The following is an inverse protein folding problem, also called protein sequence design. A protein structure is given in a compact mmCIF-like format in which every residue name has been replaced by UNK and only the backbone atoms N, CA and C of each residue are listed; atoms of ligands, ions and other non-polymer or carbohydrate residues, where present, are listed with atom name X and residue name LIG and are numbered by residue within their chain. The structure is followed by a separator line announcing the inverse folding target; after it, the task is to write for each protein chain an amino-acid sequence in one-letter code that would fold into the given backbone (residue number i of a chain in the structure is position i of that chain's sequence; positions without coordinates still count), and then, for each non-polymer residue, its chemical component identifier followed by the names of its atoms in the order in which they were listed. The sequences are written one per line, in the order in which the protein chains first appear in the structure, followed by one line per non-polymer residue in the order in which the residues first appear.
data_IF_924361949700
#
_entry.id   IF_924361949700
#
_cell.length_a   1.000
_cell.length_b   1.000
_cell.length_c   1.000
_cell.angle_alpha   90.00
_cell.angle_beta   90.00
_cell.angle_gamma   90.00
#
_symmetry.space_group_name_H-M   'P 1'
#
loop_
_entity.id
_entity.type
_entity.pdbx_description
1 polymer ?
#
# COMPACT_ATOMS: atom_id res chain seq x y z
N UNK A 1 -6.64 23.42 10.04
CA UNK A 1 -6.52 24.76 8.80
C UNK A 1 -6.36 23.64 7.74
N UNK A 2 -7.04 24.39 7.22
CA UNK A 2 -7.11 23.95 5.35
C UNK A 2 -5.94 23.17 4.67
N UNK A 3 -6.07 22.19 3.74
CA UNK A 3 -4.80 21.46 3.30
C UNK A 3 -3.87 22.54 2.14
N UNK A 4 -5.62 23.67 1.57
CA UNK A 4 -4.40 24.24 1.17
C UNK A 4 -3.89 25.41 2.07
N UNK A 5 -3.63 25.94 3.05
CA UNK A 5 -3.19 26.96 3.87
C UNK A 5 -1.99 26.05 4.34
N UNK A 6 -1.63 24.48 4.48
CA UNK A 6 -0.86 24.08 4.92
C UNK A 6 0.38 23.51 3.92
N UNK A 7 -0.16 23.24 2.42
CA UNK A 7 0.03 23.99 1.32
C UNK A 7 1.20 24.64 1.00
N UNK A 8 0.96 25.59 1.27
CA UNK A 8 1.72 27.25 1.02
C UNK A 8 2.28 27.66 2.43
N UNK A 9 1.92 27.19 3.18
CA UNK A 9 2.86 27.33 4.72
C UNK A 9 3.60 26.44 4.43
N UNK A 10 3.91 25.10 4.00
CA UNK A 10 5.15 23.92 3.81
C UNK A 10 6.16 25.07 2.41
N UNK A 11 5.51 25.20 1.39
CA UNK A 11 6.37 26.08 0.26
C UNK A 11 7.48 27.01 0.70
N UNK A 12 6.55 27.80 1.92
CA UNK A 12 7.85 29.08 2.42
C UNK A 12 8.21 28.31 3.18
N UNK A 13 8.97 27.18 3.72
CA UNK A 13 9.86 26.44 4.75
C UNK A 13 9.06 26.96 6.50
N UNK A 14 7.33 26.68 6.50
CA UNK A 14 7.39 27.05 8.03
C UNK A 14 7.03 26.03 8.89
N UNK A 15 7.70 25.69 9.89
CA UNK A 15 7.95 24.50 10.57
C UNK A 15 6.56 24.35 11.31
N UNK A 16 6.55 25.34 11.95
CA UNK A 16 4.52 25.16 12.53
C UNK A 16 3.44 24.76 11.38
N UNK A 17 4.02 24.80 10.16
CA UNK A 17 2.77 24.13 9.02
C UNK A 17 2.88 22.22 9.35
N UNK A 18 4.28 21.73 9.17
CA UNK A 18 5.12 21.03 9.69
C UNK A 18 4.71 20.11 10.55
N UNK A 19 4.88 20.95 11.77
CA UNK A 19 4.57 20.11 13.03
C UNK A 19 3.29 19.87 13.22
N UNK A 20 2.33 21.14 13.00
CA UNK A 20 0.74 21.01 13.02
C UNK A 20 0.51 19.11 11.80
N UNK A 21 0.82 19.10 10.93
CA UNK A 21 0.65 18.10 10.08
C UNK A 21 1.29 16.66 10.91
N UNK A 22 2.15 16.74 11.29
CA UNK A 22 2.88 16.01 11.92
C UNK A 22 2.10 15.29 13.10
N UNK A 23 1.65 16.35 13.81
CA UNK A 23 1.02 16.09 15.51
C UNK A 23 -0.32 15.46 14.78
N UNK A 24 -1.15 15.80 13.57
CA UNK A 24 -2.40 15.55 13.43
C UNK A 24 -2.34 14.16 12.71
N UNK A 25 -1.79 14.04 11.70
CA UNK A 25 -1.87 12.44 11.34
C UNK A 25 -1.10 11.12 11.69
N UNK A 26 -0.22 11.55 12.61
CA UNK A 26 0.44 10.59 13.31
C UNK A 26 -0.14 9.04 14.21
N UNK A 27 -1.20 9.94 14.84
CA UNK A 27 -2.25 9.02 15.41
C UNK A 27 -3.15 8.41 14.52
N UNK A 28 -3.28 8.37 13.47
CA UNK A 28 -4.17 8.10 12.07
C UNK A 28 -2.90 7.31 11.62
N UNK A 29 -1.85 7.49 11.33
CA UNK A 29 -0.89 6.87 10.74
C UNK A 29 -0.37 5.48 11.40
N UNK A 30 0.01 5.53 12.87
CA UNK A 30 0.30 4.04 13.25
C UNK A 30 -0.56 3.40 13.38
N UNK A 31 -1.84 3.78 13.60
CA UNK A 31 -3.11 3.03 13.38
C UNK A 31 -3.60 1.87 12.40
N UNK A 32 -3.18 2.62 10.88
CA UNK A 32 -3.00 1.97 9.51
C UNK A 32 -2.02 1.22 9.55
N UNK A 33 -1.07 0.99 9.92
CA UNK A 33 0.53 0.60 9.61
C UNK A 33 0.33 -0.83 11.08
N UNK A 34 -0.54 -1.00 11.47
CA UNK A 34 -1.55 -1.72 12.75
C UNK A 34 -1.30 -3.01 11.52
N UNK A 35 -2.43 -2.48 10.26
CA UNK A 35 -2.86 -3.56 9.57
C UNK A 35 -1.80 -4.50 8.94
N UNK A 36 -0.49 -3.94 8.53
CA UNK A 36 0.47 -4.77 8.00
C UNK A 36 1.29 -5.44 9.33
N UNK A 37 1.22 -5.53 10.75
CA UNK A 37 1.70 -6.19 11.07
C UNK A 37 3.10 -5.54 11.63
N UNK A 38 3.13 -3.94 11.44
CA UNK A 38 4.32 -2.99 11.66
C UNK A 38 4.71 -3.06 12.90
N UNK A 39 5.53 -2.97 13.89
CA UNK A 39 5.58 -2.79 15.30
C UNK A 39 6.08 -1.11 15.23
N UNK A 40 5.46 -0.84 16.40
CA UNK A 40 5.23 0.88 16.61
C UNK A 40 6.52 1.57 16.56
N UNK A 41 7.50 1.40 17.03
CA UNK A 41 8.77 2.18 16.59
C UNK A 41 8.63 1.72 15.45
N UNK A 42 8.83 0.66 14.48
CA UNK A 42 9.39 0.84 12.68
C UNK A 42 8.54 1.95 12.30
N UNK A 43 7.08 1.30 12.42
CA UNK A 43 5.67 2.36 11.81
C UNK A 43 5.96 4.00 12.26
N UNK A 44 6.98 4.56 13.61
CA UNK A 44 7.18 5.84 13.79
C UNK A 44 8.11 6.24 12.85
N UNK A 45 9.43 5.65 12.63
CA UNK A 45 10.45 6.08 11.51
C UNK A 45 9.73 5.84 10.33
N UNK A 46 8.96 5.13 9.74
CA UNK A 46 8.39 5.36 8.45
C UNK A 46 7.36 6.66 8.25
N UNK A 47 6.97 6.83 9.48
CA UNK A 47 6.10 7.37 9.29
C UNK A 47 6.68 9.51 9.40
N UNK A 48 8.09 8.87 9.91
CA UNK A 48 8.85 10.10 9.90
C UNK A 48 9.46 10.37 8.41
N UNK A 49 9.47 9.31 8.04
CA UNK A 49 10.34 9.44 6.42
C UNK A 49 9.01 9.97 5.63
N UNK A 50 7.70 9.45 5.73
CA UNK A 50 6.81 9.78 4.92
C UNK A 50 6.48 11.34 4.95
N UNK A 51 6.71 12.07 6.17
CA UNK A 51 6.24 13.67 6.31
C UNK A 51 6.92 13.98 5.76
N UNK A 52 9.00 13.62 5.79
CA UNK A 52 9.96 14.62 5.52
C UNK A 52 9.85 14.71 3.96
N UNK A 53 9.60 13.07 3.22
CA UNK A 53 9.11 12.68 1.58
C UNK A 53 7.79 13.90 1.46
N UNK A 54 7.27 13.96 1.92
CA UNK A 54 5.78 15.22 1.86
C UNK A 54 6.35 16.54 1.44
N UNK A 55 6.90 17.08 2.45
CA UNK A 55 7.74 18.22 2.89
C UNK A 55 8.73 18.66 1.75
N UNK A 56 9.26 17.59 1.14
CA UNK A 56 10.39 17.80 0.28
C UNK A 56 9.44 17.65 -1.31
N UNK A 57 8.51 17.05 -1.21
CA UNK A 57 7.60 17.06 -2.82
C UNK A 57 6.87 18.02 -2.50
N UNK A 58 6.65 19.36 -1.67
CA UNK A 58 5.88 20.51 -1.66
C UNK A 58 7.31 21.31 -1.73
N UNK A 59 8.16 21.21 -1.47
CA UNK A 59 9.47 22.49 -1.77
C UNK A 59 9.88 22.48 -2.25
N UNK A 60 10.44 21.14 -3.92
CA UNK A 60 10.77 21.19 -4.75
C UNK A 60 9.72 21.42 -5.85
N UNK A 61 8.48 21.85 -5.89
CA UNK A 61 7.08 21.78 -6.65
C UNK A 61 6.72 20.66 -7.17
N UNK A 62 6.76 19.23 -6.34
CA UNK A 62 6.26 17.66 -7.19
C UNK A 62 4.83 17.65 -6.68
N UNK A 63 4.77 18.30 -5.67
CA UNK A 63 3.29 18.46 -5.48
C UNK A 63 2.87 20.52 -5.51
N UNK A 64 1.95 20.51 -6.65
CA UNK A 64 1.58 21.85 -6.38
C UNK A 64 0.22 22.28 -6.41
N UNK A 65 -0.44 21.20 -6.60
CA UNK A 65 -2.20 21.07 -6.20
C UNK A 65 -2.23 19.63 -5.93
N UNK A 66 -3.91 19.91 -5.12
CA UNK A 66 -4.33 18.22 -4.46
C UNK A 66 -5.38 18.22 -5.01
N UNK A 67 -5.21 16.99 -6.20
CA UNK A 67 -6.37 16.07 -6.42
C UNK A 67 -6.79 15.55 -5.30
N UNK A 68 -6.54 14.93 -4.31
CA UNK A 68 -7.23 14.36 -3.26
C UNK A 68 -6.51 15.73 -1.43
N UNK A 69 -7.44 14.94 -0.06
CA UNK A 69 -6.88 15.35 1.11
C UNK A 69 -5.18 15.10 0.87
N UNK A 70 -4.55 16.35 1.66
CA UNK A 70 -3.40 15.98 2.02
C UNK A 70 -2.74 14.76 2.93
N UNK A 71 -3.66 14.65 3.79
CA UNK A 71 -3.97 13.53 4.62
C UNK A 71 -3.80 12.39 3.90
N UNK A 72 -4.41 12.06 2.45
CA UNK A 72 -4.62 10.75 1.50
C UNK A 72 -3.30 10.90 0.48
N UNK A 73 -2.56 11.72 0.25
CA UNK A 73 -1.30 11.55 -0.43
C UNK A 73 -0.16 11.41 0.91
N UNK A 74 -0.25 11.94 1.78
CA UNK A 74 0.48 11.36 3.07
C UNK A 74 0.32 10.05 3.18
N UNK A 75 -0.62 9.44 3.10
CA UNK A 75 -0.75 7.72 3.53
C UNK A 75 -0.46 6.94 2.88
N UNK A 76 -0.31 7.65 1.05
CA UNK A 76 0.05 7.29 -0.18
C UNK A 76 2.04 6.76 0.02
N UNK A 77 2.41 8.32 0.03
CA UNK A 77 3.72 7.77 0.12
C UNK A 77 3.86 6.87 1.72
N UNK A 78 3.53 7.18 3.04
CA UNK A 78 3.97 5.76 3.86
C UNK A 78 3.33 4.46 3.32
N UNK A 79 2.30 4.11 2.74
CA UNK A 79 1.99 2.99 2.18
C UNK A 79 2.87 2.32 1.27
N UNK A 80 3.72 3.24 0.32
CA UNK A 80 5.01 2.76 -0.09
C UNK A 80 5.97 1.86 0.95
N UNK A 81 6.29 2.75 1.46
CA UNK A 81 7.06 2.79 2.41
C UNK A 81 7.18 1.86 2.99
N UNK A 82 5.75 1.66 3.77
CA UNK A 82 5.71 0.45 4.66
C UNK A 82 5.74 -0.98 3.11
N UNK A 83 5.61 -1.19 2.38
CA UNK A 83 5.46 -2.41 1.47
C UNK A 83 7.29 -2.06 1.33
N UNK A 84 8.06 -1.27 1.19
CA UNK A 84 9.57 -1.61 0.91
C UNK A 84 10.16 -1.69 2.28
N UNK A 85 9.61 -1.52 2.80
CA UNK A 85 9.57 -2.15 4.80
C UNK A 85 9.69 -3.80 4.96
N UNK A 86 8.37 -4.13 3.99
CA UNK A 86 8.17 -5.62 4.56
C UNK A 86 8.57 -5.79 3.63
N UNK A 87 8.93 -5.78 1.98
CA UNK A 87 10.06 -6.47 1.27
C UNK A 87 11.22 -6.73 1.65
N UNK A 88 11.90 -5.74 2.64
CA UNK A 88 13.47 -5.91 2.85
C UNK A 88 13.05 -6.90 3.96
N UNK A 89 12.43 -7.13 5.46
CA UNK A 89 12.47 -8.12 6.14
C UNK A 89 11.97 -9.19 5.65
N UNK A 90 10.99 -9.14 4.10
CA UNK A 90 10.50 -10.60 3.65
C UNK A 90 12.29 -11.40 3.24
N UNK A 91 12.81 -10.26 2.39
CA UNK A 91 14.36 -10.84 2.03
C UNK A 91 15.41 -11.48 2.83
N UNK A 92 15.14 -10.45 3.98
CA UNK A 92 15.88 -10.92 5.34
C UNK A 92 15.38 -12.63 5.72
N UNK A 93 14.46 -12.59 5.68
CA UNK A 93 13.41 -14.26 6.16
C UNK A 93 13.70 -14.83 5.29
N UNK A 94 13.75 -14.85 3.69
CA UNK A 94 13.98 -15.55 2.68
C UNK A 94 15.20 -16.43 2.84
N UNK A 95 16.25 -15.73 3.62
CA UNK A 95 18.04 -15.63 3.86
C UNK A 95 17.41 -16.92 5.33
N UNK A 96 17.09 -16.89 6.20
CA UNK A 96 16.67 -17.21 6.91
C UNK A 96 15.93 -18.64 7.47
N UNK A 97 15.24 -18.60 6.66
CA UNK A 97 13.95 -20.00 6.89
C UNK A 97 13.43 -20.67 5.31
N UNK A 98 13.68 -21.79 5.12
CA UNK A 98 12.69 -22.26 4.07
C UNK A 98 11.21 -22.54 4.63
N UNK A 99 10.63 -22.00 5.40
CA UNK A 99 9.17 -22.54 5.85
C UNK A 99 8.11 -21.27 5.23
N UNK A 100 7.67 -21.56 4.03
CA UNK A 100 6.19 -20.93 3.93
C UNK A 100 5.35 -21.27 5.03
N UNK A 101 5.27 -20.25 5.85
CA UNK A 101 4.36 -20.00 6.50
C UNK A 101 3.25 -18.64 5.62
N UNK A 102 1.87 -19.29 5.67
CA UNK A 102 0.47 -18.48 5.96
C UNK A 102 0.75 -16.76 6.92
N UNK A 103 0.67 -16.14 6.26
CA UNK A 103 0.11 -15.28 7.25
C UNK A 103 0.02 -14.39 6.43
N UNK A 104 -1.76 -13.87 6.72
CA UNK A 104 -2.79 -13.61 5.95
C UNK A 104 -2.46 -12.11 6.36
N UNK A 105 -2.15 -11.40 4.57
CA UNK A 105 -2.27 -9.55 4.81
C UNK A 105 -3.55 -9.56 4.19
N UNK A 106 -4.68 -9.09 4.97
CA UNK A 106 -5.42 -8.43 4.65
C UNK A 106 -4.98 -6.96 3.66
N UNK A 107 -4.84 -7.07 2.61
CA UNK A 107 -4.90 -5.85 1.82
C UNK A 107 -6.10 -5.72 0.87
N UNK A 108 -7.12 -4.59 1.34
CA UNK A 108 -7.83 -3.95 0.34
C UNK A 108 -7.18 -3.41 -0.72
N UNK A 109 -8.12 -3.73 -1.71
CA UNK A 109 -7.99 -3.76 -2.99
C UNK A 109 -8.02 -1.84 -2.83
N UNK A 110 -8.02 -1.57 -4.17
CA UNK A 110 -7.81 0.31 -3.93
C UNK A 110 -9.10 1.33 -3.32
N UNK A 111 -8.58 2.27 -2.77
CA UNK A 111 -9.35 3.49 -2.49
C UNK A 111 -10.63 3.63 -2.56
N UNK A 112 -11.32 3.59 -1.43
CA UNK A 112 -11.93 4.10 -0.73
C UNK A 112 -12.34 3.55 0.53
N UNK A 113 -11.86 3.03 1.26
CA UNK A 113 -12.04 2.30 2.59
C UNK A 113 -11.67 2.76 3.76
N UNK A 114 -11.46 4.20 3.47
CA UNK A 114 -11.16 5.07 4.85
C UNK A 114 -12.68 4.50 6.01
N UNK A 115 -13.57 4.01 5.53
CA UNK A 115 -14.70 3.86 6.44
C UNK A 115 -15.66 2.49 5.70
N UNK A 116 -15.19 1.61 6.38
CA UNK A 116 -16.30 0.71 6.82
C UNK A 116 -15.25 -0.94 7.10
N UNK A 117 -15.59 -1.17 8.40
CA UNK A 117 -15.21 -2.59 9.35
C UNK A 117 -16.60 -2.96 8.85
N UNK A 118 -16.73 -3.98 7.90
CA UNK A 118 -17.83 -4.79 7.56
C UNK A 118 -17.38 -6.35 7.07
N UNK A 119 -18.12 -7.06 7.84
CA UNK A 119 -18.46 -8.47 7.91
C UNK A 119 -17.05 -9.69 7.16
N UNK A 120 -17.55 -11.04 8.15
CA UNK A 120 -16.34 -12.09 7.48
C UNK A 120 -17.17 -12.65 6.30
N UNK A 121 -18.61 -12.24 5.99
CA UNK A 121 -18.79 -12.70 4.39
C UNK A 121 -18.10 -12.11 3.49
N UNK A 122 -18.18 -11.00 3.52
CA UNK A 122 -16.99 -10.64 2.56
C UNK A 122 -15.77 -10.88 1.93
N UNK A 123 -14.77 -11.25 3.05
CA UNK A 123 -14.06 -12.60 2.83
C UNK A 123 -14.01 -13.94 2.36
N UNK A 124 -15.13 -14.41 2.92
CA UNK A 124 -15.51 -15.62 2.11
C UNK A 124 -15.77 -15.28 1.25
N UNK A 125 -16.59 -14.79 0.20
CA UNK A 125 -16.78 -14.11 -0.56
C UNK A 125 -15.68 -13.87 -1.81
N UNK A 126 -15.08 -13.20 -1.32
CA UNK A 126 -13.11 -12.84 -1.90
C UNK A 126 -12.61 -14.16 -2.10
N UNK A 127 -12.70 -14.69 -1.23
CA UNK A 127 -11.69 -16.26 -1.02
C UNK A 127 -12.10 -17.23 -1.87
N UNK A 128 -13.88 -17.27 -2.15
CA UNK A 128 -14.44 -18.55 -3.22
C UNK A 128 -14.14 -17.67 -4.75
N UNK A 129 -14.03 -16.42 -4.60
CA UNK A 129 -13.79 -15.83 -6.25
C UNK A 129 -12.37 -16.17 -6.61
N UNK A 130 -11.80 -16.10 -5.52
CA UNK A 130 -9.94 -15.93 -5.83
C UNK A 130 -9.72 -17.46 -6.36
N UNK A 131 -10.56 -18.45 -5.72
CA UNK A 131 -10.25 -19.81 -6.06
C UNK A 131 -11.08 -20.19 -6.73
N UNK A 132 -11.66 -19.39 -7.64
CA UNK A 132 -12.37 -19.96 -9.34
C UNK A 132 -10.92 -19.30 -10.19
N UNK A 133 -10.02 -18.22 -9.80
CA UNK A 133 -9.32 -17.80 -10.99
C UNK A 133 -8.77 -19.09 -11.24
N UNK A 134 -7.79 -19.10 -12.60
CA UNK A 134 -6.56 -19.88 -13.58
C UNK A 134 -5.22 -19.06 -12.52
N UNK A 135 -4.60 -20.85 -12.46
CA UNK A 135 -3.50 -20.60 -11.76
C UNK A 135 -2.50 -19.54 -12.10
N UNK A 136 -2.68 -18.90 -13.17
CA UNK A 136 -1.27 -17.74 -13.87
C UNK A 136 -1.84 -16.67 -12.70
N UNK A 137 -3.55 -16.51 -12.63
CA UNK A 137 -3.75 -15.37 -11.95
C UNK A 137 -3.85 -15.48 -10.37
N UNK A 138 -3.89 -16.10 -10.14
CA UNK A 138 -3.80 -16.93 -8.64
C UNK A 138 -2.07 -16.39 -7.90
N UNK A 139 -1.08 -17.32 -9.04
CA UNK A 139 -0.03 -17.06 -8.94
C UNK A 139 0.29 -15.58 -8.74
N UNK A 140 0.07 -14.64 -9.98
CA UNK A 140 0.86 -13.42 -10.04
C UNK A 140 -0.28 -12.78 -8.59
N UNK A 141 -1.33 -12.53 -8.54
CA UNK A 141 -2.00 -11.86 -7.22
C UNK A 141 -1.27 -12.23 -6.39
N UNK A 142 -0.78 -13.74 -5.90
CA UNK A 142 -0.15 -13.88 -4.67
C UNK A 142 0.95 -13.44 -4.03
N UNK A 143 2.09 -13.76 -5.59
CA UNK A 143 3.07 -12.77 -5.75
C UNK A 143 3.07 -11.38 -5.18
N UNK A 144 2.39 -10.33 -6.05
CA UNK A 144 2.00 -8.59 -5.72
C UNK A 144 1.75 -8.67 -4.11
N UNK A 145 0.72 -9.40 -4.11
CA UNK A 145 -0.57 -8.71 -2.68
C UNK A 145 -0.29 -9.64 -1.24
N UNK A 146 0.18 -10.92 -1.76
CA UNK A 146 0.37 -11.23 -0.37
C UNK A 146 2.59 -11.51 -0.16
N UNK A 147 3.24 -11.33 -1.31
CA UNK A 147 4.58 -11.81 -1.07
C UNK A 147 5.35 -9.94 -1.30
N UNK A 148 4.09 -9.24 -1.75
CA UNK A 148 4.59 -7.77 -2.05
C UNK A 148 5.70 -7.80 -3.05
N UNK A 149 5.82 -8.75 -4.21
CA UNK A 149 7.09 -8.63 -5.07
C UNK A 149 6.57 -7.29 -6.07
N UNK A 150 7.51 -7.05 -6.40
CA UNK A 150 7.23 -5.71 -7.11
C UNK A 150 7.63 -6.51 -9.09
N UNK A 151 7.45 -5.41 -9.58
CA UNK A 151 7.10 -6.16 -11.30
C UNK A 151 8.27 -6.50 -12.05
N UNK A 152 9.37 -6.02 -11.72
CA UNK A 152 10.41 -6.94 -11.39
C UNK A 152 11.42 -8.27 -11.77
N UNK A 153 10.94 -8.63 -9.87
CA UNK A 153 11.21 -9.34 -9.37
C UNK A 153 9.89 -10.47 -9.93
N UNK A 154 8.78 -10.24 -10.12
CA UNK A 154 7.57 -11.34 -10.26
C UNK A 154 8.47 -11.42 -12.49
N UNK A 155 8.84 -10.59 -12.50
CA UNK A 155 9.66 -11.21 -14.22
C UNK A 155 10.49 -11.82 -14.39
N UNK A 156 11.36 -12.12 -13.18
CA UNK A 156 12.27 -12.82 -12.78
C UNK A 156 12.27 -14.01 -12.50
N UNK A 157 11.16 -14.16 -11.37
CA UNK A 157 10.64 -15.33 -10.96
C UNK A 157 9.35 -16.12 -11.95
N UNK A 158 9.21 -15.58 -12.79
CA UNK A 158 8.29 -16.01 -13.82
C UNK A 158 7.99 -16.69 -14.76
N UNK A 159 9.29 -15.68 -15.35
CA UNK A 159 10.30 -15.55 -16.34
C UNK A 159 9.03 -14.97 -17.17
N UNK A 160 8.77 -13.95 -17.56
CA UNK A 160 7.94 -12.97 -17.89
C UNK A 160 8.77 -11.78 -18.89
N UNK A 161 8.30 -11.18 -20.32
CA UNK A 161 8.80 -11.05 -21.20
C UNK A 161 9.41 -9.59 -20.73
N UNK A 162 8.48 -9.07 -19.88
CA UNK A 162 8.89 -7.20 -19.43
C UNK A 162 7.51 -7.21 -18.35
N UNK A 163 8.20 -5.53 -17.64
CA UNK A 163 7.63 -5.76 -16.48
C UNK A 163 6.14 -5.40 -16.74
N UNK A 164 6.49 -4.63 -18.09
CA UNK A 164 4.43 -4.12 -18.64
C UNK A 164 3.74 -5.22 -18.95
N UNK A 165 4.16 -6.26 -18.98
CA UNK A 165 3.21 -7.83 -19.69
C UNK A 165 3.24 -7.93 -17.98
N UNK A 166 4.22 -7.88 -17.34
CA UNK A 166 3.44 -8.37 -15.72
C UNK A 166 2.26 -7.49 -14.91
N UNK A 167 2.57 -5.94 -15.57
CA UNK A 167 1.29 -5.28 -15.06
C UNK A 167 0.21 -5.06 -15.56
N UNK A 168 0.14 -5.57 -17.04
CA UNK A 168 -0.78 -5.82 -17.66
C UNK A 168 -1.78 -6.86 -17.24
N UNK A 169 -0.77 -8.00 -17.12
CA UNK A 169 -1.60 -9.49 -17.08
C UNK A 169 -1.90 -9.32 -15.30
N UNK A 170 -1.46 -8.45 -14.36
CA UNK A 170 -2.05 -8.39 -13.15
C UNK A 170 -3.19 -7.58 -13.19
N UNK A 171 -3.41 -6.68 -14.20
CA UNK A 171 -4.95 -5.75 -14.17
C UNK A 171 -5.45 -6.62 -14.75
N UNK A 172 -5.84 -7.50 -15.69
CA UNK A 172 -6.71 -8.25 -16.33
C UNK A 172 -6.91 -9.25 -15.08
N UNK A 173 -5.86 -10.20 -14.76
CA UNK A 173 -6.43 -10.78 -13.25
C UNK A 173 -7.20 -10.37 -12.44
N UNK A 174 -6.96 -9.07 -11.91
CA UNK A 174 -7.57 -7.82 -10.96
C UNK A 174 -8.84 -7.54 -11.55
N UNK A 175 -9.14 -7.23 -12.36
CA UNK A 175 -10.21 -7.47 -13.25
C UNK A 175 -11.38 -8.73 -13.07
N UNK A 176 -10.78 -9.38 -13.81
CA UNK A 176 -11.27 -10.70 -13.68
C UNK A 176 -12.12 -11.07 -12.35
N UNK A 177 -11.24 -11.07 -11.34
CA UNK A 177 -10.95 -11.17 -9.53
C UNK A 177 -12.76 -10.67 -8.84
N UNK A 178 -12.52 -9.33 -10.15
CA UNK A 178 -13.84 -8.61 -9.71
C UNK A 178 -15.09 -8.49 -10.35
N UNK A 179 -15.06 -9.33 -11.42
CA UNK A 179 -15.96 -9.57 -12.26
C UNK A 179 -16.71 -11.27 -11.55
N UNK A 180 -16.21 -11.96 -11.32
CA UNK A 180 -15.96 -12.87 -10.20
C UNK A 180 -16.97 -12.98 -9.18
N UNK A 181 -15.90 -11.93 -8.13
CA UNK A 181 -16.71 -11.42 -6.65
C UNK A 181 -17.69 -10.31 -6.93
N UNK A 182 -18.56 -10.06 -7.73
CA UNK A 182 -19.68 -9.46 -8.22
C UNK A 182 -20.38 -10.49 -8.34
N UNK A 183 -20.48 -11.64 -8.76
CA UNK A 183 -21.26 -12.51 -9.87
C UNK A 183 -21.09 -13.53 -8.64
N UNK A 184 -20.57 -13.72 -7.41
CA UNK A 184 -20.73 -14.59 -6.71
C UNK A 184 -21.91 -14.33 -5.66
N UNK A 185 -23.15 -14.85 -5.38
CA UNK A 185 -24.28 -14.61 -4.34
C UNK A 185 -23.87 -14.83 -3.16
#
# INVERSE_FOLDING_TARGET
MTDNAILEGLKTGDNAYLKHLYLEHKAAFLNFTKNYGIAKNNALDIYQDAILALSENIATGKLTSLNSSLKTYLFSIGKYMVFDYLRAKNKLRHIDDNHFNSLALKIDFDFDVLFKKESNQTEKKLELAFNKLGIKCKTILKLFYYQNYNAEEIVELLEYKSKDVVKSQKYRCLKHLKEIFENER
#
